data_IF_763466228487
#
_entry.id   IF_763466228487
#
_cell.length_a   1.000
_cell.length_b   1.000
_cell.length_c   1.000
_cell.angle_alpha   90.00
_cell.angle_beta   90.00
_cell.angle_gamma   90.00
#
_symmetry.space_group_name_H-M   'P 1'
#
loop_
_entity.id
_entity.type
_entity.pdbx_description
1 polymer ?
#
# COMPACT_ATOMS: atom_id res chain seq x y z
N UNK A 1 2.84 6.17 12.20
CA UNK A 1 3.04 6.77 10.85
C UNK A 1 3.51 5.38 10.03
N UNK A 2 2.86 5.41 8.41
CA UNK A 2 3.79 4.94 7.35
C UNK A 2 4.69 5.35 7.08
N UNK A 3 5.61 4.25 6.97
CA UNK A 3 6.92 4.27 6.73
C UNK A 3 7.57 3.91 4.90
N UNK A 4 6.10 2.95 4.35
CA UNK A 4 6.53 2.80 2.95
C UNK A 4 4.98 2.07 2.35
N UNK A 5 5.13 2.14 1.11
CA UNK A 5 4.25 1.70 0.41
C UNK A 5 4.44 -0.03 0.64
N UNK A 6 3.32 -0.78 0.38
CA UNK A 6 3.12 -2.11 0.70
C UNK A 6 2.52 -2.63 -0.43
N UNK A 7 2.75 -3.83 -0.51
CA UNK A 7 1.59 -4.74 -1.58
C UNK A 7 1.44 -6.28 -0.74
N UNK A 8 0.34 -6.87 -0.43
CA UNK A 8 0.15 -7.75 -0.04
C UNK A 8 -0.79 -8.59 -0.70
N UNK A 9 0.24 -9.98 -1.21
CA UNK A 9 -0.47 -10.93 -1.86
C UNK A 9 -0.18 -12.14 -1.54
N UNK A 10 -0.91 -13.10 -2.10
CA UNK A 10 -0.86 -14.79 -1.70
C UNK A 10 0.13 -15.82 -2.97
N UNK A 11 1.30 -16.57 -2.39
CA UNK A 11 1.70 -16.77 -3.10
C UNK A 11 1.52 -18.53 -3.12
N UNK A 12 0.61 -18.77 -4.34
CA UNK A 12 0.09 -19.87 -4.82
C UNK A 12 0.68 -20.87 -4.37
N UNK A 13 2.16 -21.33 -4.87
CA UNK A 13 3.13 -22.49 -4.66
C UNK A 13 3.12 -22.69 -3.45
N UNK A 14 3.39 -22.19 -2.37
CA UNK A 14 3.88 -21.23 -0.58
C UNK A 14 2.51 -21.78 0.42
N UNK A 15 1.24 -21.40 -0.35
CA UNK A 15 0.42 -20.89 -0.09
C UNK A 15 0.43 -20.30 1.17
N UNK A 16 1.53 -19.19 1.12
CA UNK A 16 1.51 -18.28 2.19
C UNK A 16 1.06 -16.81 1.54
N UNK A 17 0.73 -16.13 2.78
CA UNK A 17 0.24 -14.43 2.56
C UNK A 17 1.92 -13.72 2.41
N UNK A 18 2.09 -13.15 1.71
CA UNK A 18 3.30 -12.24 2.34
C UNK A 18 3.20 -10.42 1.85
N UNK A 19 3.61 -9.51 2.24
CA UNK A 19 3.69 -8.60 2.16
C UNK A 19 5.58 -7.65 1.57
N UNK A 20 5.00 -7.20 0.60
CA UNK A 20 6.31 -6.82 0.31
C UNK A 20 6.19 -5.23 0.23
N UNK A 21 7.85 -4.45 0.88
CA UNK A 21 7.36 -3.27 0.81
C UNK A 21 8.31 -2.29 0.02
N UNK A 22 7.82 -0.88 -0.48
CA UNK A 22 9.24 0.03 -1.18
C UNK A 22 8.50 1.22 -0.90
N UNK A 23 9.77 1.77 -1.79
CA UNK A 23 8.88 3.59 -1.52
C UNK A 23 7.56 3.98 -2.60
N UNK A 24 7.33 2.74 -3.23
CA UNK A 24 6.09 3.08 -4.21
C UNK A 24 5.80 1.88 -4.49
N UNK A 25 4.75 1.38 -4.98
CA UNK A 25 4.33 0.65 -5.84
C UNK A 25 4.74 -0.38 -6.53
N UNK A 26 4.86 0.91 -7.62
CA UNK A 26 5.41 0.36 -9.21
C UNK A 26 7.05 0.06 -9.03
N UNK A 27 7.90 0.27 -7.50
CA UNK A 27 8.77 -0.61 -7.46
C UNK A 27 8.68 -2.01 -6.86
N UNK A 28 7.43 -2.24 -5.84
CA UNK A 28 7.33 -3.48 -5.38
C UNK A 28 7.09 -4.36 -6.93
N UNK A 29 6.14 -3.89 -7.54
CA UNK A 29 5.81 -4.96 -8.70
C UNK A 29 6.96 -5.48 -9.29
N UNK A 30 8.32 -4.77 -9.77
CA UNK A 30 9.71 -4.40 -10.49
C UNK A 30 10.21 -6.22 -9.14
N UNK A 31 10.19 -5.65 -7.74
CA UNK A 31 10.79 -6.71 -7.79
C UNK A 31 9.73 -8.54 -7.42
N UNK A 32 8.61 -7.74 -7.83
CA UNK A 32 8.70 -9.32 -8.02
C UNK A 32 8.51 -9.91 -9.72
N UNK A 33 8.75 -8.91 -10.61
CA UNK A 33 9.15 -9.54 -11.77
C UNK A 33 10.87 -10.40 -11.61
N UNK A 34 11.63 -9.46 -10.33
CA UNK A 34 13.13 -9.84 -10.26
C UNK A 34 12.92 -11.26 -9.49
N UNK A 35 12.00 -11.17 -8.67
CA UNK A 35 12.04 -12.71 -8.41
C UNK A 35 11.22 -13.42 -9.36
N UNK A 36 11.30 -13.75 -10.16
CA UNK A 36 10.79 -14.46 -11.08
C UNK A 36 9.49 -14.84 -11.54
N UNK A 37 8.74 -13.84 -10.65
CA UNK A 37 7.18 -13.88 -10.97
C UNK A 37 6.65 -13.04 -12.54
N UNK A 38 5.69 -13.69 -13.32
CA UNK A 38 5.44 -13.16 -14.39
C UNK A 38 4.15 -12.39 -13.60
N UNK A 39 3.70 -11.24 -14.41
CA UNK A 39 2.49 -10.74 -14.29
C UNK A 39 1.14 -11.51 -13.96
N UNK A 40 0.90 -11.55 -12.60
CA UNK A 40 -0.67 -11.96 -12.29
C UNK A 40 -0.77 -13.60 -12.37
N UNK A 41 0.59 -14.20 -12.27
CA UNK A 41 0.99 -15.42 -12.24
C UNK A 41 1.57 -15.47 -10.97
N UNK A 42 1.38 -17.02 -10.02
CA UNK A 42 1.77 -17.77 -9.18
C UNK A 42 1.59 -16.70 -8.00
N UNK A 43 1.42 -15.92 -8.01
CA UNK A 43 0.39 -15.11 -7.30
C UNK A 43 -0.86 -14.27 -7.22
N UNK A 44 -1.60 -14.20 -5.86
CA UNK A 44 -3.19 -13.59 -6.15
C UNK A 44 -3.73 -13.12 -5.06
N UNK A 45 -4.75 -12.32 -4.85
CA UNK A 45 -5.30 -11.83 -3.95
C UNK A 45 -4.40 -10.25 -3.84
N UNK A 46 -4.29 -10.16 -4.50
CA UNK A 46 -3.20 -8.46 -4.46
C UNK A 46 -3.88 -7.61 -3.64
N UNK A 47 -3.56 -6.86 -2.82
CA UNK A 47 -3.53 -5.62 -2.70
C UNK A 47 -2.74 -4.92 -2.07
N UNK A 48 -2.83 -3.30 -2.55
CA UNK A 48 -2.10 -2.43 -2.17
C UNK A 48 -2.57 -1.90 -1.06
N UNK A 49 -1.60 -0.94 -0.57
CA UNK A 49 -1.43 -0.56 0.68
C UNK A 49 -0.46 0.23 1.39
N UNK A 50 0.00 0.16 2.51
CA UNK A 50 1.01 0.74 3.81
C UNK A 50 1.24 -0.39 4.54
N UNK A 51 2.23 0.11 5.37
CA UNK A 51 2.89 -0.30 6.40
C UNK A 51 3.54 0.83 7.20
N UNK A 52 3.38 1.07 8.52
CA UNK A 52 3.39 1.22 9.61
C UNK A 52 4.75 1.06 10.11
N UNK A 53 5.17 2.63 11.10
CA UNK A 53 6.39 2.33 11.67
C UNK A 53 6.59 0.78 12.86
N UNK A 54 5.43 0.76 13.02
CA UNK A 54 4.73 -0.24 13.71
C UNK A 54 4.53 -1.80 13.06
N UNK A 55 4.75 -2.22 11.74
CA UNK A 55 4.56 -3.17 11.08
C UNK A 55 3.32 -3.39 10.72
N UNK A 56 2.49 -2.79 10.88
CA UNK A 56 0.79 -3.08 10.32
C UNK A 56 0.85 -2.62 9.09
N UNK A 57 -0.35 -3.61 8.69
CA UNK A 57 -0.53 -3.52 6.72
C UNK A 57 -1.76 -2.38 7.09
N UNK A 58 -1.97 -1.59 6.44
CA UNK A 58 -3.13 -0.75 5.86
C UNK A 58 -3.51 -1.14 4.79
N UNK A 59 -4.45 -1.22 4.50
CA UNK A 59 -4.92 -0.72 2.41
C UNK A 59 -4.89 0.72 2.21
N UNK A 60 -5.17 1.10 0.67
CA UNK A 60 -5.46 2.49 0.96
C UNK A 60 -6.60 3.04 1.35
N UNK A 61 -7.95 2.72 1.56
CA UNK A 61 -8.59 3.32 2.39
C UNK A 61 -8.57 3.48 3.88
N UNK A 62 -8.31 2.31 4.68
CA UNK A 62 -7.83 2.33 5.87
C UNK A 62 -6.24 3.46 5.91
N UNK A 63 -5.51 3.38 4.92
CA UNK A 63 -4.28 4.30 5.12
C UNK A 63 -4.83 5.47 5.00
N UNK A 64 -5.66 6.11 4.37
CA UNK A 64 -5.94 7.56 3.98
C UNK A 64 -6.72 8.01 5.40
N UNK A 65 -6.97 7.33 6.48
CA UNK A 65 -7.89 7.52 7.55
C UNK A 65 -6.63 7.63 8.72
N UNK A 66 -5.94 6.55 8.48
CA UNK A 66 -4.61 6.99 9.59
C UNK A 66 -3.95 8.07 9.14
N UNK A 67 -3.45 8.08 8.03
CA UNK A 67 -2.53 9.21 7.39
C UNK A 67 -3.07 10.65 7.59
N UNK A 68 -4.68 11.00 7.90
CA UNK A 68 -4.99 11.89 8.45
C UNK A 68 -5.16 12.22 9.82
N UNK A 69 -5.25 11.24 10.40
CA UNK A 69 -5.22 10.93 11.96
C UNK A 69 -4.03 11.53 12.59
N UNK A 70 -2.93 10.94 12.11
CA UNK A 70 -1.57 11.60 12.19
C UNK A 70 -0.84 12.51 12.08
N UNK A 71 -1.93 13.28 10.95
CA UNK A 71 -1.20 14.36 10.20
C UNK A 71 -0.34 14.36 8.97
N UNK A 72 -0.14 13.13 8.70
CA UNK A 72 1.11 12.52 7.72
C UNK A 72 0.51 13.19 6.24
N UNK A 73 -0.53 13.70 6.37
CA UNK A 73 -1.25 14.36 4.52
C UNK A 73 -1.37 15.99 4.87
N UNK A 74 -1.41 16.49 3.75
CA UNK A 74 -1.17 17.90 3.73
C UNK A 74 -3.26 18.46 4.25
N UNK A 75 -3.23 19.40 4.36
CA UNK A 75 -4.85 20.06 4.44
C UNK A 75 -6.13 19.74 3.26
N UNK A 76 -5.30 19.55 2.09
CA UNK A 76 -5.90 19.56 0.56
C UNK A 76 -6.31 17.90 0.75
N UNK A 77 -5.35 17.16 1.01
CA UNK A 77 -6.10 15.99 1.09
C UNK A 77 -7.47 15.70 2.03
N UNK A 78 -7.24 16.22 3.44
CA UNK A 78 -7.64 15.96 4.30
C UNK A 78 -9.34 16.76 4.02
N UNK A 79 -9.24 17.80 3.10
CA UNK A 79 -10.51 18.52 2.70
C UNK A 79 -10.81 17.48 1.56
N UNK A 80 -10.42 17.14 0.65
CA UNK A 80 -11.16 16.42 -0.25
C UNK A 80 -11.56 14.63 0.33
N UNK A 81 -11.01 14.22 1.40
CA UNK A 81 -11.76 13.09 2.06
C UNK A 81 -12.83 13.20 2.96
N UNK A 82 -12.84 14.74 3.49
CA UNK A 82 -14.14 15.08 3.80
C UNK A 82 -15.24 15.51 3.51
N UNK A 83 -15.18 16.09 1.87
CA UNK A 83 -15.66 16.30 0.93
C UNK A 83 -16.03 15.31 0.15
N UNK A 84 -15.67 13.67 0.60
CA UNK A 84 -16.13 12.60 -0.65
C UNK A 84 -15.17 12.18 -1.24
N UNK A 85 -14.40 13.28 -1.81
CA UNK A 85 -13.77 13.20 -3.23
C UNK A 85 -12.82 12.32 -3.14
N UNK A 86 -11.94 11.80 -2.26
CA UNK A 86 -10.95 11.28 -2.19
C UNK A 86 -11.00 10.11 -0.79
N UNK A 87 -11.05 9.09 -1.71
CA UNK A 87 -10.57 7.70 -0.48
C UNK A 87 -10.11 6.33 -0.36
N UNK A 88 -8.92 6.73 -0.90
CA UNK A 88 -7.61 6.16 -0.88
C UNK A 88 -6.66 6.91 -1.17
N UNK A 89 -5.81 6.33 -0.29
CA UNK A 89 -4.04 7.05 -0.75
C UNK A 89 -3.43 6.20 -1.31
N UNK A 90 -2.67 7.58 -2.01
CA UNK A 90 -1.67 6.97 -2.72
C UNK A 90 -0.40 7.26 -2.30
N UNK A 91 0.93 7.02 -2.72
CA UNK A 91 2.24 7.10 -1.98
C UNK A 91 2.73 8.57 -2.75
N UNK A 92 2.29 8.90 -3.50
CA UNK A 92 2.27 10.56 -4.31
C UNK A 92 1.77 11.44 -3.02
N UNK A 93 0.62 11.17 -2.23
CA UNK A 93 -0.05 11.65 -1.18
C UNK A 93 0.92 11.90 -0.11
N UNK A 94 2.08 11.27 -0.03
CA UNK A 94 2.86 11.14 1.27
C UNK A 94 4.01 11.71 1.19
N UNK A 95 4.94 11.29 -0.15
CA UNK A 95 6.26 11.81 -0.99
C UNK A 95 6.12 11.24 -2.41
#
# INVERSE_FOLDING_TARGET
MIVCAAVRLHIDKTNEDVILCGPRHHYIYKQLEGLGFEPNKGYSRVMDGFVTNTGKFLNRTDGLVYAIQVGQVNANIRDEFTKGIKVELYSEDLW
#
